data_IF_897589371980
#
_entry.id   IF_897589371980
#
_cell.length_a   1.000
_cell.length_b   1.000
_cell.length_c   1.000
_cell.angle_alpha   90.00
_cell.angle_beta   90.00
_cell.angle_gamma   90.00
#
_symmetry.space_group_name_H-M   'P 1'
#
loop_
_entity.id
_entity.type
_entity.pdbx_description
1 polymer ?
#
# COMPACT_ATOMS: atom_id res chain seq x y z
N UNK A 1 41.01 11.21 -8.08
CA UNK A 1 40.94 9.64 -9.02
C UNK A 1 39.69 9.30 -9.39
N UNK A 2 39.54 9.58 -10.63
CA UNK A 2 38.00 8.94 -11.43
C UNK A 2 37.75 7.93 -11.18
N UNK A 3 35.86 7.97 -10.89
CA UNK A 3 35.45 6.30 -10.37
C UNK A 3 35.17 5.70 -11.37
N UNK A 4 35.74 4.39 -11.57
CA UNK A 4 35.41 3.43 -12.53
C UNK A 4 33.86 3.11 -11.79
N UNK A 5 33.36 2.99 -13.83
CA UNK A 5 31.57 2.69 -13.19
C UNK A 5 31.32 1.11 -14.68
N UNK A 6 31.08 0.52 -13.84
CA UNK A 6 30.98 -1.42 -14.75
C UNK A 6 28.84 -0.63 -14.79
N UNK A 7 28.59 -1.59 -16.01
CA UNK A 7 27.29 -0.99 -16.90
C UNK A 7 27.05 -2.13 -16.07
N UNK A 8 25.75 -2.72 -15.96
CA UNK A 8 24.55 -3.27 -15.38
C UNK A 8 24.49 -4.06 -16.74
N UNK A 9 24.70 -5.90 -16.87
CA UNK A 9 24.66 -6.26 -18.12
C UNK A 9 22.66 -6.35 -18.66
N UNK A 10 21.78 -6.34 -17.48
CA UNK A 10 20.21 -6.47 -17.75
C UNK A 10 19.95 -5.02 -18.81
N UNK A 11 19.56 -4.22 -17.38
CA UNK A 11 19.30 -2.97 -17.04
C UNK A 11 20.02 -1.71 -18.31
N UNK A 12 21.26 -2.17 -18.79
CA UNK A 12 22.38 -1.25 -19.20
C UNK A 12 22.92 -0.03 -18.80
N UNK A 13 22.42 0.15 -16.98
CA UNK A 13 22.44 1.55 -16.07
C UNK A 13 23.73 1.38 -16.00
N UNK A 14 24.78 2.69 -15.48
CA UNK A 14 25.93 2.39 -15.42
C UNK A 14 26.05 2.30 -13.62
N UNK A 15 26.65 1.75 -13.22
CA UNK A 15 26.70 1.55 -11.67
C UNK A 15 28.01 1.72 -10.82
N UNK A 16 28.66 2.44 -10.12
CA UNK A 16 29.81 2.39 -8.80
C UNK A 16 30.08 1.25 -9.07
N UNK A 17 31.57 0.79 -9.97
CA UNK A 17 32.49 -0.37 -9.46
C UNK A 17 32.94 -0.09 -7.75
N UNK A 18 32.42 -1.67 -7.02
CA UNK A 18 32.56 -1.54 -6.10
C UNK A 18 34.09 -2.25 -6.01
N UNK A 19 35.25 -0.83 -6.03
CA UNK A 19 36.46 -1.36 -5.61
C UNK A 19 36.60 -2.18 -4.41
N UNK A 20 37.08 -3.50 -4.60
CA UNK A 20 37.38 -4.70 -3.39
C UNK A 20 38.14 -4.41 -2.01
N UNK A 21 38.81 -3.18 -1.90
CA UNK A 21 39.24 -3.21 -1.09
C UNK A 21 39.49 -2.04 0.32
N UNK A 22 39.56 -2.09 1.10
CA UNK A 22 38.91 -1.32 2.31
C UNK A 22 37.82 -0.62 2.95
N UNK A 23 37.13 -0.72 3.75
CA UNK A 23 36.54 -0.62 4.83
C UNK A 23 35.39 0.14 4.36
N UNK A 24 34.05 -0.64 4.28
CA UNK A 24 32.91 0.21 4.71
C UNK A 24 32.14 -1.09 5.09
N UNK A 25 31.78 -0.57 6.56
CA UNK A 25 30.81 -1.16 7.27
C UNK A 25 30.18 -2.08 6.22
N UNK A 26 29.33 -3.55 6.66
CA UNK A 26 27.92 -3.60 6.44
C UNK A 26 26.89 -3.13 6.94
N UNK A 27 26.51 -2.27 6.02
CA UNK A 27 25.36 -1.02 6.00
C UNK A 27 24.16 -2.17 6.00
N UNK A 28 23.86 -2.79 7.27
CA UNK A 28 22.98 -3.46 7.63
C UNK A 28 21.93 -3.27 6.49
N UNK A 29 21.73 -4.67 5.75
CA UNK A 29 20.71 -4.55 5.10
C UNK A 29 19.75 -3.76 4.83
N UNK A 30 20.19 -2.79 3.96
CA UNK A 30 20.07 -1.70 3.20
C UNK A 30 18.28 -1.46 3.46
N UNK A 31 17.68 -0.83 4.25
CA UNK A 31 16.30 -0.84 4.25
C UNK A 31 16.09 0.26 3.01
N UNK A 32 15.34 -0.62 1.96
CA UNK A 32 15.11 0.33 0.60
C UNK A 32 15.06 2.19 1.11
N UNK A 33 15.59 2.79 1.19
CA UNK A 33 15.36 4.31 1.12
C UNK A 33 14.56 4.47 -0.02
N UNK A 34 13.16 4.03 0.74
CA UNK A 34 12.16 4.80 -0.23
C UNK A 34 12.32 6.06 -0.21
N UNK A 35 13.24 7.05 -1.12
CA UNK A 35 13.04 8.32 -1.40
C UNK A 35 12.16 9.29 -0.58
N UNK A 36 10.85 8.68 -1.47
CA UNK A 36 9.38 8.99 -0.80
C UNK A 36 8.74 8.55 0.25
N UNK A 37 8.10 9.39 1.09
CA UNK A 37 7.36 9.33 2.07
C UNK A 37 5.85 7.90 1.38
N UNK A 38 5.28 6.98 2.40
CA UNK A 38 4.49 6.31 1.13
C UNK A 38 3.27 7.01 2.27
N UNK A 39 2.59 7.28 0.54
CA UNK A 39 1.35 8.44 0.38
C UNK A 39 0.03 7.50 0.71
N UNK A 40 -1.29 8.16 1.16
CA UNK A 40 -1.96 6.96 1.66
C UNK A 40 -3.25 8.03 1.14
N UNK A 41 -4.01 7.37 0.77
CA UNK A 41 -5.34 7.77 -0.04
C UNK A 41 -6.70 7.06 0.23
N UNK A 42 -7.32 8.05 0.79
CA UNK A 42 -8.51 7.64 1.49
C UNK A 42 -10.06 8.27 0.94
N UNK A 43 -10.48 7.55 0.65
CA UNK A 43 -11.93 7.51 -0.65
C UNK A 43 -12.89 7.97 0.53
N UNK A 44 -13.66 8.65 0.48
CA UNK A 44 -14.72 9.35 1.31
C UNK A 44 -16.05 8.84 0.31
N UNK A 45 -17.14 8.90 0.61
CA UNK A 45 -18.45 9.26 0.32
C UNK A 45 -19.42 7.78 0.33
N UNK A 46 -20.70 8.37 0.24
CA UNK A 46 -21.89 7.81 0.39
C UNK A 46 -21.50 5.91 -0.46
N UNK A 47 -22.57 4.97 0.01
CA UNK A 47 -22.24 3.81 -0.51
C UNK A 47 -22.75 3.67 -2.39
N UNK A 48 -22.44 2.89 -2.53
CA UNK A 48 -22.65 2.44 -3.84
C UNK A 48 -21.87 3.83 -5.14
N UNK A 49 -21.37 4.56 -4.83
CA UNK A 49 -21.01 5.85 -5.36
C UNK A 49 -19.51 5.70 -5.82
N UNK A 50 -19.21 4.08 -6.30
CA UNK A 50 -18.21 4.14 -7.24
C UNK A 50 -16.82 4.37 -6.53
N UNK A 51 -16.86 4.35 -5.03
CA UNK A 51 -15.76 4.68 -4.43
C UNK A 51 -14.69 2.67 -4.90
N UNK A 52 -15.42 2.06 -4.52
CA UNK A 52 -14.34 0.37 -4.82
C UNK A 52 -14.00 0.69 -6.54
N UNK A 53 -14.80 0.99 -7.26
CA UNK A 53 -14.13 0.44 -8.85
C UNK A 53 -13.03 2.07 -9.28
N UNK A 54 -13.00 3.01 -8.55
CA UNK A 54 -11.99 3.71 -8.45
C UNK A 54 -10.63 3.53 -7.98
N UNK A 55 -10.57 2.85 -6.58
CA UNK A 55 -9.70 2.68 -5.82
C UNK A 55 -9.23 1.61 -7.28
N UNK A 56 -9.93 0.26 -7.46
CA UNK A 56 -9.27 -0.96 -7.86
C UNK A 56 -8.21 -0.37 -9.54
N UNK A 57 -9.16 0.71 -10.01
CA UNK A 57 -8.67 1.54 -11.22
C UNK A 57 -7.24 1.70 -11.53
N UNK A 58 -7.46 2.67 -10.33
CA UNK A 58 -6.18 3.42 -9.52
C UNK A 58 -4.79 2.78 -9.36
N UNK A 59 -5.53 1.85 -8.46
CA UNK A 59 -4.18 0.59 -8.18
C UNK A 59 -3.63 -0.23 -9.49
N UNK A 60 -4.71 -0.70 -10.40
CA UNK A 60 -4.09 -1.46 -11.49
C UNK A 60 -3.38 -0.37 -12.49
N UNK A 61 -3.39 1.01 -12.61
CA UNK A 61 -2.35 1.76 -12.89
C UNK A 61 -1.43 2.46 -12.67
N UNK A 62 -1.43 2.14 -11.41
CA UNK A 62 -0.05 2.59 -10.01
C UNK A 62 0.54 1.54 -10.43
N UNK A 63 0.04 0.04 -10.29
CA UNK A 63 1.01 -1.03 -10.56
C UNK A 63 1.28 -1.11 -11.77
N UNK A 64 0.78 -0.77 -12.84
CA UNK A 64 1.09 -0.68 -14.25
C UNK A 64 2.35 -0.03 -14.60
N UNK A 65 2.40 1.21 -14.00
CA UNK A 65 3.34 2.16 -14.06
C UNK A 65 4.63 1.70 -12.85
N UNK A 66 4.82 0.97 -12.69
CA UNK A 66 5.67 0.14 -11.93
C UNK A 66 5.28 0.97 -10.07
N UNK A 67 4.47 1.48 -9.74
CA UNK A 67 4.46 1.85 -8.30
C UNK A 67 4.28 1.25 -7.59
N UNK A 68 4.75 0.46 -6.55
CA UNK A 68 3.81 -0.75 -5.67
C UNK A 68 2.60 -0.45 -5.34
N UNK A 69 1.55 -0.52 -5.40
CA UNK A 69 0.47 -0.14 -4.85
C UNK A 69 -0.60 -1.23 -4.03
N UNK A 70 -1.58 -0.96 -3.59
CA UNK A 70 -2.45 -1.68 -2.75
C UNK A 70 -3.97 -1.63 -2.03
N UNK A 71 -5.21 -1.99 -2.37
CA UNK A 71 -5.88 -1.75 -2.05
C UNK A 71 -6.55 -2.44 -0.50
N UNK A 72 -7.25 -1.20 0.21
CA UNK A 72 -7.66 -2.13 1.65
C UNK A 72 -9.08 -1.90 1.67
N UNK A 73 -9.82 -2.93 1.60
CA UNK A 73 -11.47 -2.81 1.36
C UNK A 73 -12.01 -3.11 2.56
N UNK A 74 -12.65 -2.21 3.83
CA UNK A 74 -13.30 -2.43 5.32
C UNK A 74 -14.27 -3.53 4.98
N UNK A 75 -15.32 -3.00 3.55
CA UNK A 75 -16.30 -3.97 3.37
C UNK A 75 -15.66 -5.85 3.41
N UNK A 76 -14.31 -6.27 2.64
CA UNK A 76 -14.12 -7.69 2.62
C UNK A 76 -13.47 -7.58 4.09
N UNK A 77 -12.68 -7.48 4.83
CA UNK A 77 -12.34 -7.34 6.53
C UNK A 77 -13.69 -7.43 7.11
N UNK A 78 -15.23 -6.94 7.15
CA UNK A 78 -16.19 -7.08 7.85
C UNK A 78 -16.74 -8.23 7.50
N UNK A 79 -16.43 -8.43 5.86
CA UNK A 79 -17.33 -10.50 5.60
C UNK A 79 -16.01 -11.14 6.44
N UNK A 80 -14.74 -11.43 6.17
CA UNK A 80 -14.06 -12.53 7.12
C UNK A 80 -14.60 -12.17 8.19
N UNK A 81 -14.39 -10.69 8.96
CA UNK A 81 -14.71 -11.04 10.59
C UNK A 81 -16.16 -11.40 11.21
N UNK A 82 -17.23 -11.22 10.18
CA UNK A 82 -18.62 -11.85 10.66
C UNK A 82 -18.85 -12.74 9.37
N UNK A 83 -19.18 -13.61 9.76
CA UNK A 83 -19.41 -14.88 8.66
C UNK A 83 -20.91 -15.24 8.51
N UNK A 84 -21.78 -14.40 9.68
CA UNK A 84 -23.02 -14.64 9.16
C UNK A 84 -23.65 -13.21 9.29
N UNK A 85 -24.31 -12.70 8.20
CA UNK A 85 -25.24 -11.55 8.29
C UNK A 85 -26.31 -12.12 7.31
N UNK A 86 -27.63 -11.57 8.46
CA UNK A 86 -28.68 -12.15 7.32
C UNK A 86 -29.62 -10.73 7.23
N UNK A 87 -29.46 -9.54 7.77
CA UNK A 87 -30.32 -8.16 7.72
C UNK A 87 -29.23 -7.13 7.35
N UNK A 88 -29.78 -5.93 7.42
CA UNK A 88 -29.75 -4.23 7.12
C UNK A 88 -28.87 -3.51 8.86
N UNK A 89 -30.01 -4.44 9.91
CA UNK A 89 -29.51 -4.07 10.55
C UNK A 89 -28.15 -3.98 11.85
N UNK A 90 -27.35 -4.87 10.98
CA UNK A 90 -25.74 -3.89 11.16
C UNK A 90 -25.38 -2.59 10.70
N UNK A 91 -26.35 -1.66 9.90
CA UNK A 91 -26.01 -0.51 9.73
C UNK A 91 -26.92 0.26 10.20
N UNK A 92 -27.67 -0.36 11.06
CA UNK A 92 -28.74 0.58 12.05
C UNK A 92 -27.47 1.43 13.19
N UNK A 93 -27.88 2.51 13.39
CA UNK A 93 -26.84 3.43 14.18
C UNK A 93 -26.98 3.14 15.91
N UNK A 94 -28.42 2.12 16.57
CA UNK A 94 -28.74 1.54 17.51
C UNK A 94 -28.12 0.56 17.93
N UNK A 95 -27.26 -0.07 16.78
CA UNK A 95 -26.95 -1.03 17.31
C UNK A 95 -25.41 -0.81 17.36
N UNK A 96 -24.96 -0.40 18.74
CA UNK A 96 -23.41 -0.06 19.44
C UNK A 96 -22.56 -0.95 19.20
N UNK A 97 -22.80 -2.35 19.37
CA UNK A 97 -21.66 -3.35 18.75
C UNK A 97 -20.98 -3.90 17.42
N UNK A 98 -22.19 -3.20 16.50
CA UNK A 98 -22.07 -2.65 14.81
C UNK A 98 -21.20 -1.62 14.75
N UNK A 99 -21.81 -0.54 15.55
CA UNK A 99 -20.96 0.56 15.31
C UNK A 99 -19.57 0.65 16.01
N UNK A 100 -18.85 -0.21 17.23
CA UNK A 100 -17.94 -0.52 17.35
C UNK A 100 -16.60 -1.73 16.72
N UNK A 101 -17.79 -2.39 16.38
CA UNK A 101 -16.90 -2.82 15.26
C UNK A 101 -16.78 -2.52 13.90
N UNK A 102 -17.10 -1.34 13.06
CA UNK A 102 -17.23 -0.31 12.39
C UNK A 102 -16.31 0.74 12.72
N UNK A 103 -16.29 0.98 13.57
CA UNK A 103 -15.18 2.36 14.24
C UNK A 103 -13.91 1.85 14.14
N UNK A 104 -14.06 0.67 14.76
CA UNK A 104 -12.18 -0.18 15.33
C UNK A 104 -11.72 -0.18 13.92
N UNK A 105 -12.29 -1.03 12.74
CA UNK A 105 -11.69 -1.35 11.83
C UNK A 105 -11.85 -0.19 10.47
N UNK A 106 -12.40 0.62 10.64
CA UNK A 106 -12.53 2.03 10.03
C UNK A 106 -11.49 2.92 9.89
N UNK A 107 -10.48 2.67 10.75
CA UNK A 107 -9.22 3.26 11.00
C UNK A 107 -8.10 2.28 9.45
N UNK A 108 -8.46 0.86 9.35
CA UNK A 108 -7.65 0.38 8.17
C UNK A 108 -8.39 0.68 6.57
N UNK A 109 -9.16 1.53 6.65
CA UNK A 109 -10.03 1.91 5.12
C UNK A 109 -8.73 3.09 4.64
N UNK A 110 -7.34 2.58 4.39
CA UNK A 110 -6.00 3.20 4.01
C UNK A 110 -6.10 2.61 2.69
N UNK A 111 -6.31 3.31 1.16
CA UNK A 111 -5.66 2.82 -0.02
C UNK A 111 -4.10 2.89 0.15
N UNK A 112 -3.13 2.16 0.94
CA UNK A 112 -1.50 2.69 0.99
C UNK A 112 -0.75 2.10 -0.63
N UNK A 113 -0.77 3.89 -0.97
CA UNK A 113 0.14 3.96 -2.14
C UNK A 113 1.76 4.00 -1.91
N UNK A 114 2.30 2.71 -1.53
CA UNK A 114 3.54 2.86 -1.23
C UNK A 114 4.14 3.54 -2.46
N UNK A 115 4.85 4.59 -2.55
CA UNK A 115 5.44 5.72 -3.38
C UNK A 115 6.65 5.87 -3.12
#
# INVERSE_FOLDING_TARGET
MPRELTQNRIQKIWIPCKDDKAAVSRRSSGNPHLTNAPTLIVMMGLPARGKTYMAKKLTRYLNWIGLPTKVFNVGEYRREAVKNYSSYDFFKPDNQDAVKIRQFRVQILIVTVFL
#
